data_IF_214317499140
#
_entry.id   IF_214317499140
#
_cell.length_a   1.000
_cell.length_b   1.000
_cell.length_c   1.000
_cell.angle_alpha   90.00
_cell.angle_beta   90.00
_cell.angle_gamma   90.00
#
_symmetry.space_group_name_H-M   'P 1'
#
loop_
_entity.id
_entity.type
_entity.pdbx_description
1 polymer ?
#
# COMPACT_ATOMS: atom_id res chain seq x y z
N UNK A 1 17.67 8.09 -14.49
CA UNK A 1 17.03 6.43 -13.81
C UNK A 1 16.23 6.49 -12.18
N UNK A 2 15.26 6.74 -12.02
CA UNK A 2 14.67 6.50 -11.12
C UNK A 2 15.08 5.11 -10.17
N UNK A 3 16.16 5.63 -9.35
CA UNK A 3 16.57 4.26 -8.38
C UNK A 3 15.11 3.82 -7.69
N UNK A 4 15.18 2.94 -8.24
CA UNK A 4 14.04 1.62 -7.31
C UNK A 4 14.70 1.44 -6.22
N UNK A 5 13.94 2.22 -4.74
CA UNK A 5 14.68 1.26 -3.36
C UNK A 5 13.29 0.79 -2.90
N UNK A 6 13.57 -0.27 -1.75
CA UNK A 6 12.58 -0.51 -0.94
C UNK A 6 12.61 -0.97 0.40
N UNK A 7 11.72 -0.12 1.09
CA UNK A 7 11.67 -0.30 2.72
C UNK A 7 11.61 -1.38 2.65
N UNK A 8 12.63 -1.73 3.81
CA UNK A 8 12.45 -3.23 4.62
C UNK A 8 11.71 -2.63 5.66
N UNK A 9 11.29 -3.83 6.24
CA UNK A 9 10.23 -3.66 7.76
C UNK A 9 11.65 -4.14 8.65
N UNK A 10 11.47 -3.16 9.66
CA UNK A 10 12.22 -3.31 11.07
C UNK A 10 12.83 -4.90 11.42
N UNK A 11 12.00 -5.49 10.95
CA UNK A 11 12.58 -7.11 11.72
C UNK A 11 13.09 -7.87 10.45
N UNK A 12 13.31 -7.42 8.99
CA UNK A 12 13.47 -8.02 7.95
C UNK A 12 14.92 -8.81 8.75
N UNK A 13 15.07 -10.09 8.35
CA UNK A 13 16.51 -10.50 7.58
C UNK A 13 17.52 -9.82 6.95
N UNK A 14 17.12 -9.21 6.39
CA UNK A 14 17.37 -8.66 5.34
C UNK A 14 18.35 -7.71 5.43
N UNK A 15 17.96 -6.83 6.59
CA UNK A 15 18.76 -5.49 7.03
C UNK A 15 20.31 -6.03 7.62
N UNK A 16 20.64 -7.39 7.61
CA UNK A 16 21.83 -7.24 8.06
C UNK A 16 22.31 -7.30 6.49
N UNK A 17 21.75 -7.40 5.43
CA UNK A 17 23.00 -7.23 4.17
C UNK A 17 22.78 -5.91 3.73
N UNK A 18 22.09 -4.87 4.11
CA UNK A 18 22.55 -3.82 3.87
C UNK A 18 22.97 -2.51 4.95
N UNK A 19 23.96 -1.89 4.50
CA UNK A 19 24.70 -1.18 5.42
C UNK A 19 24.01 0.29 5.57
N UNK A 20 24.02 0.64 6.45
CA UNK A 20 23.06 1.71 7.36
C UNK A 20 22.92 2.78 6.55
N UNK A 21 23.28 3.37 5.30
CA UNK A 21 23.45 4.90 4.44
C UNK A 21 22.34 5.24 4.21
N UNK A 22 21.14 4.14 3.90
CA UNK A 22 19.94 4.61 3.35
C UNK A 22 18.97 4.89 4.50
N UNK A 23 18.70 5.44 5.55
CA UNK A 23 17.74 5.85 6.10
C UNK A 23 16.89 7.41 5.38
N UNK A 24 16.10 7.25 4.50
CA UNK A 24 14.94 7.94 4.05
C UNK A 24 14.17 8.79 4.72
N UNK A 25 13.87 9.84 4.98
CA UNK A 25 13.02 10.76 5.66
C UNK A 25 12.48 11.48 4.84
N UNK A 26 11.19 12.18 5.71
CA UNK A 26 10.79 13.29 4.95
C UNK A 26 9.91 13.08 3.66
N UNK A 27 10.56 13.71 2.54
CA UNK A 27 9.74 13.22 1.24
C UNK A 27 9.94 12.59 0.72
N UNK A 28 11.31 11.44 0.99
CA UNK A 28 12.14 10.09 0.03
C UNK A 28 11.20 9.28 0.62
N UNK A 29 11.31 9.35 1.74
CA UNK A 29 10.62 7.85 2.99
C UNK A 29 9.12 8.07 2.09
N UNK A 30 8.22 8.99 2.21
CA UNK A 30 7.14 9.28 1.47
C UNK A 30 6.49 8.97 -0.25
N UNK A 31 7.76 8.85 -0.79
CA UNK A 31 8.21 8.51 -2.35
C UNK A 31 8.36 7.12 -2.08
N UNK A 32 9.03 6.37 -1.04
CA UNK A 32 9.36 4.48 -1.01
C UNK A 32 7.78 4.09 -0.60
N UNK A 33 7.55 4.82 0.17
CA UNK A 33 5.90 4.47 1.01
C UNK A 33 5.25 3.87 -0.17
N UNK A 34 5.17 4.86 -1.31
CA UNK A 34 3.90 5.18 -2.82
C UNK A 34 4.22 4.06 -3.63
N UNK A 35 5.88 4.20 -3.57
CA UNK A 35 6.15 3.11 -4.96
C UNK A 35 5.87 1.60 -3.92
N UNK A 36 6.36 1.51 -2.78
CA UNK A 36 5.74 0.32 -2.52
C UNK A 36 4.65 -0.08 -2.87
N UNK A 37 3.50 0.59 -2.38
CA UNK A 37 2.02 0.70 -2.16
C UNK A 37 1.67 0.08 -3.58
N UNK A 38 2.23 0.98 -4.65
CA UNK A 38 2.05 0.03 -6.17
C UNK A 38 2.76 -1.18 -6.59
N UNK A 39 3.68 -1.42 -5.99
CA UNK A 39 4.14 -2.43 -6.21
C UNK A 39 3.73 -4.04 -5.00
N UNK A 40 3.13 -3.32 -4.03
CA UNK A 40 2.09 -4.41 -3.25
C UNK A 40 0.73 -4.72 -3.88
N UNK A 41 0.32 -3.92 -4.83
CA UNK A 41 -0.61 -3.82 -5.82
C UNK A 41 -0.49 -4.68 -6.90
N UNK A 42 0.72 -4.45 -7.22
CA UNK A 42 0.96 -5.20 -8.79
C UNK A 42 1.35 -6.99 -8.68
N UNK A 43 2.10 -6.91 -6.92
CA UNK A 43 2.14 -8.28 -6.32
C UNK A 43 0.29 -8.81 -6.11
N UNK A 44 0.14 -8.44 -5.93
CA UNK A 44 -1.48 -8.86 -5.23
C UNK A 44 -2.63 -9.35 -6.77
N UNK A 45 -2.36 -8.26 -8.07
CA UNK A 45 -2.88 -8.43 -9.01
C UNK A 45 -2.08 -9.80 -10.12
N UNK A 46 -0.95 -10.35 -9.61
CA UNK A 46 0.08 -11.48 -10.31
C UNK A 46 0.25 -12.70 -9.27
N UNK A 47 -0.50 -12.58 -8.37
CA UNK A 47 -0.08 -13.46 -7.58
C UNK A 47 -0.90 -15.05 -7.73
N UNK A 48 -0.18 -16.30 -7.39
CA UNK A 48 -0.15 -17.51 -8.00
C UNK A 48 -1.03 -18.06 -7.05
N UNK A 49 -1.50 -17.68 -6.11
CA UNK A 49 -2.11 -18.03 -5.08
C UNK A 49 -2.72 -17.37 -3.73
N UNK A 50 -3.96 -17.91 -2.99
CA UNK A 50 -4.47 -17.11 -2.29
C UNK A 50 -3.43 -16.59 -1.31
N UNK A 51 -2.71 -17.66 -0.50
CA UNK A 51 -1.78 -17.56 0.47
C UNK A 51 -0.69 -16.16 0.55
N UNK A 52 -0.54 -16.25 -1.00
CA UNK A 52 0.40 -14.91 -1.33
C UNK A 52 -0.45 -13.65 -1.37
N UNK A 53 -1.20 -13.74 -2.14
CA UNK A 53 -2.56 -12.73 -2.38
C UNK A 53 -2.88 -12.12 -1.08
N UNK A 54 -3.21 -12.80 -0.10
CA UNK A 54 -3.21 -12.15 1.25
C UNK A 54 -1.77 -11.50 1.90
N UNK A 55 -0.36 -12.57 1.51
CA UNK A 55 0.59 -11.77 2.13
C UNK A 55 0.75 -10.65 1.69
N UNK A 56 0.53 -10.34 0.15
CA UNK A 56 0.55 -9.13 -0.22
C UNK A 56 -0.73 -7.88 0.25
N UNK A 57 -1.80 -8.09 0.55
CA UNK A 57 -3.02 -7.45 1.28
C UNK A 57 -2.60 -6.98 2.97
N UNK A 58 -1.72 -7.94 3.44
CA UNK A 58 -1.42 -7.38 4.79
C UNK A 58 -0.33 -6.85 4.58
N UNK A 59 0.80 -6.96 3.36
CA UNK A 59 1.89 -5.65 3.09
C UNK A 59 0.79 -4.38 2.88
N UNK A 60 -0.19 -4.04 1.81
CA UNK A 60 -0.92 -2.98 1.78
C UNK A 60 -1.22 -2.29 2.89
N UNK A 61 -1.86 -3.08 3.56
CA UNK A 61 -2.35 -2.65 4.65
C UNK A 61 -1.28 -1.84 5.75
N UNK A 62 -0.25 -2.58 5.80
CA UNK A 62 1.05 -1.83 6.61
C UNK A 62 1.86 -0.48 5.85
N UNK A 63 1.50 -0.56 4.92
CA UNK A 63 2.19 0.87 4.08
C UNK A 63 1.07 1.77 4.41
N UNK A 64 -0.44 1.63 4.80
CA UNK A 64 -1.20 2.29 4.55
C UNK A 64 -0.88 3.31 5.83
N UNK A 65 -0.80 2.14 6.94
CA UNK A 65 -0.89 2.23 8.59
C UNK A 65 0.98 3.53 8.11
N UNK A 66 1.42 2.84 7.59
CA UNK A 66 3.05 3.63 7.65
C UNK A 66 2.83 5.46 6.95
N UNK A 67 2.10 5.31 6.05
CA UNK A 67 0.99 6.80 5.03
C UNK A 67 0.16 8.01 6.06
N UNK A 68 0.00 7.34 7.08
CA UNK A 68 -1.34 7.87 7.72
C UNK A 68 -0.52 9.08 8.38
N UNK A 69 0.52 9.28 8.76
CA UNK A 69 1.32 10.63 9.61
C UNK A 69 1.14 11.19 8.27
N UNK A 70 2.02 11.08 7.59
CA UNK A 70 2.73 12.10 6.46
C UNK A 70 0.91 12.98 6.12
N UNK A 71 -0.11 12.35 6.17
CA UNK A 71 -1.72 12.74 6.33
C UNK A 71 -2.09 13.79 7.56
N UNK A 72 -1.45 13.54 8.67
CA UNK A 72 -1.74 14.44 10.16
C UNK A 72 -2.68 13.08 10.58
N UNK A 73 -3.37 11.74 9.82
CA UNK A 73 -4.61 11.08 10.47
C UNK A 73 -4.21 9.78 11.84
N UNK A 74 -4.70 9.20 11.98
CA UNK A 74 -4.76 8.16 12.34
C UNK A 74 -5.31 7.07 11.82
N UNK A 75 -5.37 5.64 12.08
CA UNK A 75 -5.90 4.31 11.58
C UNK A 75 -7.36 4.76 11.74
N UNK A 76 -8.13 5.51 13.18
CA UNK A 76 -9.27 5.44 13.44
C UNK A 76 -9.95 6.26 12.91
N UNK A 77 -9.51 7.38 12.29
CA UNK A 77 -10.09 8.27 11.21
C UNK A 77 -9.88 7.82 9.89
N UNK A 78 -8.88 7.52 9.53
CA UNK A 78 -9.24 6.33 8.03
C UNK A 78 -10.37 5.88 8.11
N UNK A 79 -10.42 4.59 9.03
CA UNK A 79 -11.75 3.58 9.27
C UNK A 79 -12.99 4.41 9.35
N UNK A 80 -12.70 5.55 9.98
CA UNK A 80 -14.19 6.48 10.51
C UNK A 80 -14.52 6.84 8.90
N UNK A 81 -13.82 7.29 8.26
CA UNK A 81 -14.16 8.08 6.39
C UNK A 81 -14.24 7.04 5.98
N UNK A 82 -13.88 5.43 6.05
CA UNK A 82 -13.97 4.60 4.87
C UNK A 82 -15.38 3.80 5.42
N UNK A 83 -15.83 4.01 6.32
CA UNK A 83 -16.95 3.46 7.10
C UNK A 83 -18.21 4.54 6.51
N UNK A 84 -17.83 5.69 6.42
CA UNK A 84 -19.04 6.80 6.15
C UNK A 84 -19.48 6.50 4.75
N UNK A 85 -17.90 6.09 3.79
CA UNK A 85 -18.12 6.33 2.45
C UNK A 85 -19.36 4.86 2.10
N UNK A 86 -19.07 3.78 2.92
CA UNK A 86 -19.29 2.72 2.56
C UNK A 86 -21.11 2.88 2.98
N UNK A 87 -21.61 3.35 4.06
CA UNK A 87 -22.80 3.76 4.63
C UNK A 87 -23.27 4.77 3.19
N UNK A 88 -23.02 5.39 2.78
CA UNK A 88 -23.42 6.32 1.57
C UNK A 88 -23.11 6.01 0.41
N UNK A 89 -22.14 5.23 -0.07
CA UNK A 89 -22.11 4.36 -1.39
C UNK A 89 -22.15 2.63 -1.90
N UNK A 90 -22.63 2.47 -0.07
CA UNK A 90 -22.17 0.98 -0.83
C UNK A 90 -20.59 0.54 -0.73
N UNK A 91 -20.73 -0.83 -0.93
CA UNK A 91 -19.45 -1.42 -0.78
C UNK A 91 -19.22 -2.22 -2.62
N UNK A 92 -18.12 -3.01 -2.64
CA UNK A 92 -18.06 -3.64 -3.53
C UNK A 92 -18.62 -5.25 -3.26
N UNK A 93 -19.56 -5.08 -2.45
CA UNK A 93 -20.13 -6.77 -2.15
C UNK A 93 -21.20 -7.05 -3.08
N UNK A 94 -21.33 -6.45 -4.29
CA UNK A 94 -22.86 -6.48 -4.98
C UNK A 94 -22.04 -7.48 -6.58
N UNK A 95 -20.89 -6.72 -6.54
CA UNK A 95 -19.94 -7.32 -7.57
C UNK A 95 -20.61 -6.06 -8.93
N UNK A 96 -21.01 -5.10 -8.74
CA UNK A 96 -21.71 -4.41 -10.16
C UNK A 96 -20.54 -4.27 -10.70
N UNK A 97 -20.70 -4.33 -11.66
CA UNK A 97 -19.62 -3.58 -13.23
C UNK A 97 -20.41 -2.63 -14.21
N UNK A 98 -19.50 -2.16 -14.79
CA UNK A 98 -19.93 -1.24 -15.74
C UNK A 98 -18.88 -1.47 -16.54
N UNK A 99 -18.71 -1.50 -17.93
CA UNK A 99 -17.99 -1.50 -19.27
C UNK A 99 -17.76 -0.08 -19.83
N UNK A 100 -16.56 0.44 -19.64
CA UNK A 100 -16.45 2.16 -19.88
C UNK A 100 -15.10 1.27 -21.44
N UNK A 101 -15.51 2.25 -22.51
CA UNK A 101 -14.78 2.09 -23.92
C UNK A 101 -14.00 3.38 -23.22
N UNK A 102 -12.55 3.55 -22.65
CA UNK A 102 -11.91 4.43 -23.29
C UNK A 102 -11.96 5.09 -25.22
N UNK A 103 -12.58 6.00 -25.31
CA UNK A 103 -12.30 6.02 -26.47
C UNK A 103 -10.89 7.00 -26.81
N UNK A 104 -10.18 6.49 -27.75
CA UNK A 104 -8.48 6.45 -27.63
C UNK A 104 -8.61 7.70 -27.85
#
# INVERSE_FOLDING_TARGET
MVSTFKLLRDRSKDLAAVTPTDQVKGRLYREALQQQLVQGAQNYSVATSDRKAVEELVDLLEIVHALLPAHNMTYEELEMVRRRKKEEQGGYTNGTAINFTKDV
#
